data_IF_361012562509
#
_entry.id   IF_361012562509
#
_cell.length_a   1.000
_cell.length_b   1.000
_cell.length_c   1.000
_cell.angle_alpha   90.00
_cell.angle_beta   90.00
_cell.angle_gamma   90.00
#
_symmetry.space_group_name_H-M   'P 1'
#
loop_
_entity.id
_entity.type
_entity.pdbx_description
1 polymer ?
#
# COMPACT_ATOMS: atom_id res chain seq x y z
N UNK A 1 10.66 -0.01 11.93
CA UNK A 1 9.58 0.41 13.39
C UNK A 1 11.43 0.53 14.34
N UNK A 2 11.91 0.06 14.43
CA UNK A 2 13.60 0.83 15.16
C UNK A 2 14.14 2.23 14.51
N UNK A 3 13.90 2.48 13.51
CA UNK A 3 14.49 3.74 12.84
C UNK A 3 13.35 4.71 13.47
N UNK A 4 12.08 4.34 13.42
CA UNK A 4 11.33 5.07 13.50
C UNK A 4 11.15 5.66 15.24
N UNK A 5 11.53 4.52 16.19
CA UNK A 5 12.23 4.99 17.68
C UNK A 5 13.30 5.86 17.54
N UNK A 6 14.16 5.46 17.21
CA UNK A 6 14.72 6.08 16.90
C UNK A 6 15.11 7.51 16.41
N UNK A 7 14.10 8.13 15.70
CA UNK A 7 13.91 9.26 15.29
C UNK A 7 12.59 10.10 16.35
N UNK A 8 11.99 9.01 17.09
CA UNK A 8 11.22 9.13 17.72
C UNK A 8 9.11 9.66 17.05
N UNK A 9 9.37 8.68 15.83
CA UNK A 9 7.83 9.07 14.99
C UNK A 9 7.12 7.68 15.55
N UNK A 10 6.19 7.96 15.92
CA UNK A 10 4.66 7.25 16.12
C UNK A 10 4.37 5.83 15.08
N UNK A 11 4.63 4.64 16.35
CA UNK A 11 4.03 3.70 15.32
C UNK A 11 3.74 2.40 16.62
N UNK A 12 2.83 1.47 16.46
CA UNK A 12 2.06 0.66 17.00
C UNK A 12 3.45 -0.07 17.54
N UNK A 13 3.14 -0.89 18.87
CA UNK A 13 3.77 -1.32 19.63
C UNK A 13 4.27 -2.62 19.10
N UNK A 14 5.70 -3.05 19.26
CA UNK A 14 6.05 -4.18 17.81
C UNK A 14 7.32 -4.76 18.45
N UNK A 15 7.37 -5.62 18.03
CA UNK A 15 8.31 -6.87 19.18
C UNK A 15 9.15 -7.96 18.07
N UNK A 16 10.05 -8.49 17.85
CA UNK A 16 11.21 -8.88 16.91
C UNK A 16 11.05 -10.48 16.84
N UNK A 17 11.04 -11.30 16.30
CA UNK A 17 11.24 -12.62 16.83
C UNK A 17 11.30 -13.17 15.33
N UNK A 18 12.53 -14.53 15.58
CA UNK A 18 12.94 -15.46 14.78
C UNK A 18 12.55 -16.61 14.85
N UNK A 19 12.15 -17.42 16.14
CA UNK A 19 11.75 -18.64 16.54
C UNK A 19 10.25 -18.59 17.13
N UNK A 20 9.70 -19.46 16.56
CA UNK A 20 8.09 -19.66 17.23
C UNK A 20 7.56 -19.20 18.50
N UNK A 21 8.69 -19.77 19.57
CA UNK A 21 8.80 -19.07 21.11
C UNK A 21 8.62 -17.88 21.06
N UNK A 22 9.51 -17.56 20.63
CA UNK A 22 9.22 -15.89 20.59
C UNK A 22 8.15 -15.29 20.16
N UNK A 23 7.94 -15.84 18.92
CA UNK A 23 6.46 -15.42 18.24
C UNK A 23 5.32 -15.35 19.37
N UNK A 24 5.07 -16.00 19.79
CA UNK A 24 4.31 -16.50 20.62
C UNK A 24 4.64 -16.06 22.49
N UNK A 25 5.05 -15.60 22.35
CA UNK A 25 5.56 -14.78 23.83
C UNK A 25 4.91 -13.37 23.32
N UNK A 26 5.38 -12.81 22.06
CA UNK A 26 5.59 -10.93 21.29
C UNK A 26 3.71 -11.67 21.59
N UNK A 27 3.28 -12.33 20.69
CA UNK A 27 1.69 -11.99 20.46
C UNK A 27 0.89 -12.08 21.97
N UNK A 28 1.44 -12.82 23.52
CA UNK A 28 0.69 -12.77 24.32
C UNK A 28 1.32 -11.78 24.93
N UNK A 29 2.52 -11.09 24.70
CA UNK A 29 2.71 -9.71 25.39
C UNK A 29 1.84 -8.63 24.79
N UNK A 30 1.62 -8.59 23.72
CA UNK A 30 1.32 -7.42 22.75
C UNK A 30 -0.66 -7.40 22.93
N UNK A 31 -0.98 -8.75 22.72
CA UNK A 31 -2.34 -9.40 23.30
C UNK A 31 -2.97 -9.42 21.68
N UNK A 32 -4.19 -9.73 21.52
CA UNK A 32 -5.25 -9.74 20.64
C UNK A 32 -6.48 -8.83 20.20
N UNK A 33 -6.38 -8.36 19.02
CA UNK A 33 -5.64 -8.85 17.56
C UNK A 33 -4.51 -7.95 17.68
N UNK A 34 -3.47 -8.84 16.69
CA UNK A 34 -1.92 -8.48 16.37
C UNK A 34 -1.52 -8.64 15.40
N UNK A 35 -0.46 -8.28 14.73
CA UNK A 35 -0.28 -8.51 13.59
C UNK A 35 1.02 -9.15 13.36
N UNK A 36 1.53 -10.41 12.56
CA UNK A 36 2.90 -11.17 12.61
C UNK A 36 2.86 -10.54 11.10
N UNK A 37 4.26 -10.21 10.65
CA UNK A 37 4.82 -10.03 9.31
C UNK A 37 6.16 -10.27 9.60
N UNK A 38 6.20 -10.92 7.97
CA UNK A 38 7.58 -11.09 7.54
C UNK A 38 8.29 -9.86 6.87
N UNK A 39 9.71 -10.05 6.85
CA UNK A 39 10.69 -9.34 6.43
C UNK A 39 10.47 -8.98 4.76
N UNK A 40 9.68 -10.50 4.19
CA UNK A 40 9.43 -10.19 3.22
C UNK A 40 8.15 -10.21 2.54
N UNK A 41 7.79 -9.39 1.12
CA UNK A 41 6.16 -9.71 1.12
C UNK A 41 5.39 -8.60 0.13
N UNK A 42 4.57 -8.85 -0.31
CA UNK A 42 4.05 -7.62 -1.42
C UNK A 42 2.40 -7.75 -1.21
N UNK A 43 1.86 -6.71 -1.60
CA UNK A 43 0.38 -6.56 -1.81
C UNK A 43 -0.15 -7.26 -0.71
N UNK A 44 0.23 -7.43 0.83
CA UNK A 44 -0.24 -7.87 1.73
C UNK A 44 0.26 -9.26 1.77
N UNK A 45 0.96 -9.80 1.39
CA UNK A 45 1.71 -11.38 1.58
C UNK A 45 2.54 -11.49 2.46
N UNK A 46 2.63 -11.87 3.56
CA UNK A 46 3.50 -11.90 4.62
C UNK A 46 2.87 -11.35 5.69
N UNK A 47 1.51 -10.38 5.35
CA UNK A 47 0.79 -9.95 6.63
C UNK A 47 -0.07 -11.31 7.38
N UNK A 48 -0.15 -11.14 9.01
CA UNK A 48 -1.22 -11.76 8.82
C UNK A 48 -1.83 -11.52 10.16
N UNK A 49 -3.15 -11.54 10.27
CA UNK A 49 -4.13 -10.67 11.15
C UNK A 49 -4.14 -11.81 12.39
N UNK A 50 -4.18 -11.84 13.57
CA UNK A 50 -4.47 -12.97 14.56
C UNK A 50 -4.84 -12.55 15.57
N UNK A 51 -6.54 -13.03 15.28
CA UNK A 51 -7.36 -12.70 16.10
C UNK A 51 -7.58 -13.16 17.53
N UNK A 52 -6.89 -14.71 17.50
CA UNK A 52 -7.16 -15.82 18.49
C UNK A 52 -6.19 -16.88 18.05
N UNK A 53 -6.14 -17.95 19.21
CA UNK A 53 -5.65 -18.72 19.01
C UNK A 53 -5.25 -19.59 17.66
N UNK A 54 -6.65 -20.15 17.25
CA UNK A 54 -6.74 -20.71 16.46
C UNK A 54 -6.04 -19.97 14.84
N UNK A 55 -6.07 -18.56 15.29
CA UNK A 55 -5.59 -18.30 13.67
C UNK A 55 -4.04 -18.35 13.89
N UNK A 56 -2.91 -18.24 14.91
CA UNK A 56 -1.80 -18.05 15.41
C UNK A 56 -1.34 -20.07 15.44
N UNK A 57 -2.26 -20.91 15.62
CA UNK A 57 -1.87 -22.54 15.25
C UNK A 57 -2.08 -22.67 13.89
N UNK A 58 -3.22 -22.52 12.80
CA UNK A 58 -3.04 -22.53 11.78
C UNK A 58 -1.94 -21.61 11.21
N UNK A 59 -1.35 -20.56 10.86
CA UNK A 59 -0.15 -19.66 11.21
C UNK A 59 1.04 -20.71 11.30
N UNK A 60 1.62 -21.10 12.51
CA UNK A 60 2.14 -22.09 12.47
C UNK A 60 2.38 -23.55 11.35
N UNK A 61 1.68 -23.96 11.54
CA UNK A 61 1.18 -24.84 10.78
C UNK A 61 1.91 -24.68 9.33
N UNK A 62 1.46 -23.47 8.75
CA UNK A 62 1.18 -22.87 7.25
C UNK A 62 2.67 -22.69 7.10
N UNK A 63 3.24 -22.35 8.48
CA UNK A 63 4.56 -21.16 8.18
C UNK A 63 5.94 -23.17 8.39
N UNK A 64 5.75 -23.31 8.90
CA UNK A 64 6.04 -24.84 9.51
C UNK A 64 6.19 -25.24 8.28
N UNK A 65 5.70 -25.95 7.43
CA UNK A 65 5.05 -26.35 6.32
C UNK A 65 5.77 -25.85 4.97
N UNK A 66 5.95 -24.39 4.87
CA UNK A 66 6.67 -23.77 4.18
C UNK A 66 8.16 -23.75 4.28
N UNK A 67 8.59 -24.17 5.41
CA UNK A 67 10.22 -24.06 5.89
C UNK A 67 10.83 -22.60 5.92
N UNK A 68 9.78 -21.55 6.41
CA UNK A 68 9.79 -19.97 6.86
C UNK A 68 10.69 -19.71 8.41
N UNK A 69 9.85 -20.87 9.40
CA UNK A 69 10.23 -20.55 10.67
C UNK A 69 11.89 -21.51 10.63
N UNK A 70 12.75 -21.02 10.14
CA UNK A 70 14.02 -21.69 10.11
C UNK A 70 15.33 -20.57 10.92
N UNK A 71 14.45 -20.09 11.93
CA UNK A 71 16.10 -18.79 12.58
C UNK A 71 16.11 -18.04 11.94
N UNK A 72 16.64 -17.76 10.66
CA UNK A 72 16.91 -17.00 9.72
C UNK A 72 15.91 -15.73 9.57
N UNK A 73 14.79 -16.08 8.95
CA UNK A 73 13.50 -15.21 9.06
C UNK A 73 12.98 -14.05 10.38
N UNK A 74 13.03 -13.04 10.20
CA UNK A 74 13.02 -12.08 11.01
C UNK A 74 11.55 -11.84 11.36
N UNK A 75 10.10 -12.31 12.12
CA UNK A 75 9.00 -11.75 12.53
C UNK A 75 9.21 -10.56 13.17
N UNK A 76 8.05 -9.65 12.39
CA UNK A 76 7.80 -8.21 13.40
C UNK A 76 6.45 -8.67 13.64
N UNK A 77 5.77 -8.54 14.96
CA UNK A 77 4.77 -8.21 15.68
C UNK A 77 4.55 -7.14 15.97
N UNK A 78 3.32 -7.25 15.62
CA UNK A 78 2.92 -5.69 15.86
C UNK A 78 0.97 -5.47 16.50
N UNK A 79 1.39 -4.93 17.57
CA UNK A 79 -0.32 -4.73 18.02
C UNK A 79 -1.31 -3.67 16.93
N UNK A 80 -2.22 -4.70 16.71
CA UNK A 80 -3.63 -3.67 15.84
C UNK A 80 -3.44 -2.12 16.18
N UNK A 81 -3.52 -1.25 15.42
CA UNK A 81 -3.58 0.14 15.70
C UNK A 81 -4.81 0.52 15.29
N UNK A 82 -5.42 1.26 16.21
CA UNK A 82 -6.68 2.01 16.18
C UNK A 82 -6.53 3.35 15.15
N UNK A 83 -7.66 3.88 14.80
CA UNK A 83 -7.58 5.17 13.83
C UNK A 83 -8.24 4.72 12.53
N UNK A 84 -7.67 6.20 11.72
CA UNK A 84 -8.47 5.64 10.34
C UNK A 84 -7.48 5.41 9.72
N UNK A 85 -7.15 4.44 8.49
CA UNK A 85 -6.78 4.30 7.44
C UNK A 85 -6.03 4.98 6.87
N UNK A 86 -4.65 5.62 6.85
CA UNK A 86 -4.31 6.70 5.44
C UNK A 86 -3.23 6.09 4.89
N UNK A 87 -2.88 6.56 3.61
CA UNK A 87 -1.61 6.52 2.98
C UNK A 87 -0.95 7.71 2.74
N UNK A 88 0.39 8.14 2.48
CA UNK A 88 0.69 8.66 2.24
C UNK A 88 1.48 8.67 0.74
N UNK A 89 2.15 9.41 -0.19
CA UNK A 89 2.88 9.58 -1.16
C UNK A 89 3.76 11.05 -1.01
N UNK A 90 5.32 10.67 -1.33
CA UNK A 90 6.01 12.11 -0.54
C UNK A 90 7.12 11.75 -1.88
N UNK A 91 7.77 12.83 -2.30
CA UNK A 91 9.33 13.08 -3.16
C UNK A 91 10.19 13.95 -1.99
N UNK A 92 11.26 13.64 -2.41
CA UNK A 92 12.32 14.22 -1.36
C UNK A 92 13.70 14.66 -2.61
N UNK A 93 14.02 15.57 -2.35
CA UNK A 93 15.25 15.95 -3.28
C UNK A 93 17.00 16.15 -1.71
N UNK A 94 17.69 15.16 -1.97
CA UNK A 94 18.85 14.93 -0.81
C UNK A 94 18.32 15.08 0.93
N UNK A 95 17.29 15.00 1.01
CA UNK A 95 16.42 14.93 2.31
C UNK A 95 15.63 15.85 2.48
N UNK A 96 15.44 16.81 1.64
CA UNK A 96 14.22 17.97 1.32
C UNK A 96 13.21 17.54 0.58
N UNK A 97 12.21 17.83 1.76
CA UNK A 97 10.90 17.15 0.71
C UNK A 97 9.97 18.43 0.39
N UNK A 98 9.81 17.35 -1.03
CA UNK A 98 9.62 18.48 -2.11
C UNK A 98 7.60 18.28 -2.55
N UNK A 99 7.68 17.24 -2.43
CA UNK A 99 5.81 17.24 -2.37
C UNK A 99 5.13 16.08 -1.55
N UNK A 100 4.19 16.38 -1.12
CA UNK A 100 3.59 15.22 -0.39
C UNK A 100 2.31 15.12 -0.61
N UNK A 101 1.04 14.23 -0.84
CA UNK A 101 -0.14 13.89 -0.37
C UNK A 101 -0.54 12.57 0.60
N UNK A 102 -1.51 13.18 1.46
CA UNK A 102 -1.87 12.19 2.09
C UNK A 102 -3.43 12.05 1.31
N UNK A 103 -4.26 10.28 1.63
CA UNK A 103 -5.32 10.10 1.01
C UNK A 103 -5.57 9.20 1.85
N UNK A 104 -7.54 9.02 2.23
CA UNK A 104 -7.63 8.26 3.39
C UNK A 104 -8.93 7.62 2.09
N UNK A 105 -8.93 6.21 2.47
CA UNK A 105 -9.91 5.01 1.83
C UNK A 105 -11.38 5.48 2.27
N UNK A 106 -12.15 5.86 1.44
CA UNK A 106 -13.95 5.91 1.69
C UNK A 106 -14.72 5.02 1.78
N UNK A 107 -13.92 4.11 0.63
CA UNK A 107 -14.71 2.55 0.25
C UNK A 107 -13.27 1.63 -0.14
N UNK A 108 -13.34 0.77 0.74
CA UNK A 108 -12.71 -0.82 0.11
C UNK A 108 -13.38 -1.78 -0.85
N UNK A 109 -12.23 -1.82 -1.46
CA UNK A 109 -13.07 -3.10 -2.94
C UNK A 109 -12.26 -4.83 -2.25
N UNK A 110 -12.19 -5.60 -3.11
CA UNK A 110 -11.69 -6.80 -2.78
C UNK A 110 -10.37 -6.77 -3.50
N UNK A 111 -9.64 -7.63 -1.95
CA UNK A 111 -8.27 -7.64 -2.21
C UNK A 111 -7.58 -6.60 -1.01
N UNK A 112 -8.26 -5.72 -0.51
CA UNK A 112 -7.40 -4.47 -0.08
C UNK A 112 -7.08 -3.32 -0.69
N UNK A 113 -7.81 -3.34 -2.37
CA UNK A 113 -7.36 -1.81 -3.29
C UNK A 113 -8.86 -1.30 -2.76
N UNK A 114 -8.56 -0.10 -3.07
CA UNK A 114 -9.54 1.20 -2.72
C UNK A 114 -10.59 1.13 -3.95
N UNK A 115 -12.38 1.46 -3.83
CA UNK A 115 -13.00 1.93 -4.81
C UNK A 115 -12.60 3.23 -4.49
N UNK A 116 -12.78 4.25 -3.84
CA UNK A 116 -12.77 5.96 -3.34
C UNK A 116 -11.82 6.28 -2.18
N UNK A 117 -11.36 6.77 -3.25
CA UNK A 117 -10.26 7.75 -2.06
C UNK A 117 -10.38 9.19 -2.14
N UNK A 118 -10.43 9.76 -1.11
CA UNK A 118 -10.28 11.28 -1.08
C UNK A 118 -8.97 11.50 -0.42
N UNK A 119 -8.05 13.24 -0.56
CA UNK A 119 -7.15 13.70 -0.44
C UNK A 119 -7.64 14.34 0.88
N UNK A 120 -6.41 14.04 1.88
CA UNK A 120 -6.34 14.93 2.97
C UNK A 120 -5.31 15.40 3.69
N UNK A 121 -5.79 16.50 4.11
CA UNK A 121 -4.39 17.42 4.92
C UNK A 121 -3.78 17.27 6.40
N UNK A 122 -2.42 16.75 6.18
CA UNK A 122 -2.19 16.19 7.30
C UNK A 122 -0.76 17.16 7.81
N UNK A 123 -0.68 17.84 8.25
CA UNK A 123 0.13 19.04 8.93
C UNK A 123 1.55 18.12 9.62
N UNK A 124 0.79 17.27 10.52
CA UNK A 124 1.46 16.49 11.47
C UNK A 124 2.48 15.53 10.23
N UNK A 125 1.76 14.96 9.27
CA UNK A 125 2.71 13.91 8.94
C UNK A 125 3.83 14.40 8.17
N UNK A 126 3.56 15.64 7.21
CA UNK A 126 5.11 16.73 6.74
C UNK A 126 5.72 16.66 7.67
N UNK A 127 5.84 17.29 8.51
CA UNK A 127 6.58 17.79 9.72
C UNK A 127 7.48 16.01 9.94
N UNK A 128 6.48 14.93 9.75
CA UNK A 128 7.19 13.60 10.49
C UNK A 128 7.94 13.44 9.49
N UNK A 129 7.89 13.75 8.19
CA UNK A 129 8.59 13.67 7.05
C UNK A 129 9.31 14.32 6.42
N UNK A 130 9.46 15.08 6.84
CA UNK A 130 10.72 15.85 6.44
C UNK A 130 11.55 15.98 7.73
N UNK A 131 11.10 15.47 8.84
CA UNK A 131 12.63 14.47 10.49
C UNK A 131 12.81 13.60 9.20
N UNK A 132 12.18 12.87 8.85
CA UNK A 132 12.42 11.62 7.79
C UNK A 132 13.71 11.79 6.60
N UNK A 133 13.46 12.61 5.93
CA UNK A 133 13.66 13.05 4.86
C UNK A 133 15.03 13.53 5.26
N UNK A 134 15.34 14.96 6.44
CA UNK A 134 16.61 15.41 6.87
C UNK A 134 17.37 14.01 7.19
N UNK A 135 17.02 13.47 8.16
CA UNK A 135 17.92 12.09 8.86
C UNK A 135 18.02 11.09 8.06
N UNK A 136 17.47 10.77 7.15
CA UNK A 136 17.91 9.47 6.26
C UNK A 136 18.59 10.07 4.61
N UNK A 137 18.78 11.41 4.61
CA UNK A 137 19.26 12.22 3.59
C UNK A 137 18.55 11.59 2.39
N UNK A 138 17.23 11.60 2.40
CA UNK A 138 16.58 10.70 1.66
C UNK A 138 16.17 11.13 0.04
N UNK A 139 16.79 10.52 -1.05
CA UNK A 139 16.67 10.91 -2.72
C UNK A 139 15.44 10.15 -3.43
N UNK A 140 14.33 10.75 -3.86
CA UNK A 140 13.33 10.41 -4.35
C UNK A 140 12.35 9.99 -3.92
N UNK A 141 11.21 9.00 -4.38
CA UNK A 141 9.86 8.85 -3.86
C UNK A 141 10.01 7.70 -2.62
N UNK A 142 8.75 8.03 -1.70
CA UNK A 142 8.66 6.90 -0.18
C UNK A 142 6.96 7.41 -0.36
N UNK A 143 6.29 6.02 -0.11
CA UNK A 143 5.01 5.92 0.09
C UNK A 143 5.27 4.92 1.25
N UNK A 144 4.08 5.44 2.65
CA UNK A 144 4.04 5.24 3.86
C UNK A 144 2.63 4.81 3.92
N UNK A 145 2.00 3.91 4.66
CA UNK A 145 0.96 3.50 5.39
C UNK A 145 0.86 3.71 6.85
N UNK A 146 -0.41 3.95 7.34
CA UNK A 146 -0.35 4.63 8.90
C UNK A 146 -2.07 4.95 9.60
N UNK A 147 -2.09 4.42 10.34
CA UNK A 147 -2.97 4.88 11.21
C UNK A 147 -2.95 6.29 11.87
N UNK A 148 -4.25 7.01 11.25
CA UNK A 148 -4.51 8.72 12.08
C UNK A 148 -5.30 8.47 13.01
N UNK A 149 -4.95 9.06 14.22
CA UNK A 149 -5.38 9.59 15.09
C UNK A 149 -5.94 10.88 15.56
N UNK A 150 -7.40 11.24 15.11
CA UNK A 150 -7.91 12.50 14.88
C UNK A 150 -7.84 12.93 16.86
N UNK A 151 -8.25 11.84 17.47
CA UNK A 151 -7.99 12.46 19.16
C UNK A 151 -7.19 13.63 19.66
N UNK A 152 -5.71 12.38 18.59
CA UNK A 152 -4.25 13.45 19.25
C UNK A 152 -3.76 13.87 18.35
N UNK A 153 -4.11 14.15 16.89
CA UNK A 153 -3.66 14.74 15.81
C UNK A 153 -1.84 13.89 15.40
N UNK A 154 -2.24 12.45 15.56
CA UNK A 154 -0.99 11.88 15.60
C UNK A 154 -1.34 10.91 14.21
N UNK A 155 0.08 10.29 13.48
CA UNK A 155 -0.19 9.50 12.56
C UNK A 155 1.07 8.13 13.25
N UNK A 156 -0.01 6.86 13.00
CA UNK A 156 1.38 5.71 13.37
C UNK A 156 1.39 4.98 12.45
N UNK A 157 2.98 5.24 11.87
CA UNK A 157 3.40 4.13 10.67
C UNK A 157 3.35 3.16 11.22
N UNK A 158 2.82 2.44 9.95
CA UNK A 158 2.93 0.70 10.14
C UNK A 158 3.69 -0.08 8.79
N UNK A 159 3.64 0.86 7.89
CA UNK A 159 4.62 0.27 7.17
C UNK A 159 5.47 1.21 6.14
N UNK A 160 6.60 1.29 5.21
CA UNK A 160 7.19 1.87 4.16
C UNK A 160 7.72 0.96 2.76
N UNK A 161 7.47 2.10 2.18
CA UNK A 161 8.00 1.32 0.73
C UNK A 161 8.11 3.07 -0.11
N UNK A 162 9.78 2.56 -0.57
CA UNK A 162 10.89 2.96 -0.92
C UNK A 162 10.76 3.43 -2.59
N UNK A 163 9.13 3.57 -3.00
CA UNK A 163 9.07 4.06 -3.88
C UNK A 163 7.29 4.18 -4.29
N UNK A 164 7.10 5.15 -5.61
CA UNK A 164 5.78 5.35 -5.77
C UNK A 164 4.89 4.02 -6.20
N UNK A 165 3.45 4.27 -4.83
CA UNK A 165 2.81 2.97 -4.96
C UNK A 165 1.32 3.31 -5.98
N UNK A 166 0.26 3.46 -5.32
CA UNK A 166 -0.92 4.17 -6.47
C UNK A 166 -1.24 5.33 -6.31
N UNK A 167 -0.28 6.44 -7.05
CA UNK A 167 -0.46 7.54 -7.49
C UNK A 167 -1.81 8.37 -7.87
N UNK A 168 -2.80 7.88 -8.61
CA UNK A 168 -3.80 8.26 -9.32
C UNK A 168 -4.40 9.25 -8.19
N UNK A 169 -4.92 9.03 -7.13
CA UNK A 169 -5.51 10.52 -6.51
C UNK A 169 -4.61 11.32 -6.25
N UNK A 170 -3.95 11.57 -6.05
CA UNK A 170 -2.69 12.97 -6.24
C UNK A 170 -2.71 13.74 -7.34
N UNK A 171 -2.44 12.57 -8.84
CA UNK A 171 -2.53 13.55 -10.21
C UNK A 171 -3.73 14.18 -10.13
N UNK A 172 -5.12 13.59 -9.22
CA UNK A 172 -6.37 14.28 -9.80
C UNK A 172 -6.82 15.26 -8.73
N UNK A 173 -5.76 15.59 -7.66
CA UNK A 173 -5.31 16.36 -7.00
C UNK A 173 -4.29 17.99 -7.46
N UNK A 174 -3.70 17.04 -8.75
CA UNK A 174 -3.01 18.14 -9.12
C UNK A 174 -1.29 17.71 -8.77
N UNK A 175 -0.92 16.69 -7.90
CA UNK A 175 0.41 16.48 -7.52
C UNK A 175 1.07 15.17 -8.51
N UNK A 176 1.67 15.10 -9.75
CA UNK A 176 2.15 14.13 -10.38
C UNK A 176 3.31 13.69 -9.79
N UNK A 177 3.53 12.91 -8.92
CA UNK A 177 4.79 12.12 -8.50
C UNK A 177 5.65 11.64 -9.73
N UNK A 178 4.81 10.61 -10.85
CA UNK A 178 5.54 10.09 -11.37
C UNK A 178 6.28 11.07 -12.42
N UNK A 179 5.96 11.87 -13.04
CA UNK A 179 6.61 13.36 -13.24
C UNK A 179 7.67 14.28 -12.53
N UNK A 180 7.36 14.23 -11.47
CA UNK A 180 8.43 14.58 -10.32
C UNK A 180 9.57 14.06 -10.12
N UNK A 181 9.48 12.56 -10.23
CA UNK A 181 10.21 11.54 -9.75
C UNK A 181 11.32 11.39 -11.77
N UNK A 182 10.29 11.42 -12.41
CA UNK A 182 11.43 11.30 -13.83
C UNK A 182 11.97 12.87 -13.84
N UNK A 183 11.84 14.28 -13.35
CA UNK A 183 12.33 15.33 -13.73
C UNK A 183 13.82 14.96 -12.78
N UNK A 184 12.98 14.64 -11.17
CA UNK A 184 14.50 14.64 -10.16
C UNK A 184 15.49 12.97 -10.59
N UNK A 185 14.76 12.36 -11.41
CA UNK A 185 16.09 11.59 -12.09
C UNK A 185 17.41 11.95 -12.93
N UNK A 186 16.47 13.25 -13.77
CA UNK A 186 16.84 13.97 -14.86
C UNK A 186 17.92 15.07 -14.11
N UNK A 187 17.63 15.22 -12.82
CA UNK A 187 18.39 16.41 -12.66
C UNK A 187 18.04 17.81 -13.14
N UNK A 188 16.68 17.80 -13.38
CA UNK A 188 15.86 18.71 -13.69
C UNK A 188 14.88 19.17 -11.99
N UNK A 189 14.71 20.57 -12.95
CA UNK A 189 14.32 21.33 -11.47
C UNK A 189 12.65 20.79 -11.24
N UNK A 190 12.18 20.42 -10.24
CA UNK A 190 10.66 20.16 -9.79
C UNK A 190 9.95 21.46 -9.31
N UNK A 191 8.91 21.56 -10.13
CA UNK A 191 7.93 23.04 -9.74
C UNK A 191 7.53 22.48 -8.42
N UNK A 192 7.91 23.93 -7.43
CA UNK A 192 7.54 23.81 -6.31
C UNK A 192 6.14 24.47 -5.79
N UNK A 193 5.23 23.34 -6.79
CA UNK A 193 3.31 23.80 -6.47
C UNK A 193 3.06 23.14 -5.43
N UNK A 194 3.18 23.66 -4.17
CA UNK A 194 2.41 23.49 -2.99
C UNK A 194 1.11 23.47 -3.20
N UNK A 195 0.31 22.59 -3.69
CA UNK A 195 -0.99 22.78 -3.38
C UNK A 195 -1.52 22.18 -2.54
N UNK A 196 -1.79 22.70 -0.95
CA UNK A 196 -2.19 22.71 -0.05
C UNK A 196 -3.63 23.01 -0.16
N UNK A 197 -4.46 21.93 0.57
CA UNK A 197 -5.71 20.99 0.72
C UNK A 197 -6.64 21.20 -0.94
N UNK A 198 -6.41 20.08 -1.48
CA UNK A 198 -7.11 19.38 -2.33
C UNK A 198 -7.70 17.87 -1.60
N UNK A 199 -8.92 17.74 -1.29
CA UNK A 199 -9.40 16.87 -1.16
C UNK A 199 -10.44 16.11 -2.42
N UNK A 200 -10.26 16.18 -3.64
CA UNK A 200 -10.66 15.52 -4.69
C UNK A 200 -10.75 14.18 -4.65
N UNK A 201 -12.05 13.68 -4.63
CA UNK A 201 -12.01 11.91 -4.74
C UNK A 201 -12.06 11.43 -5.99
N UNK A 202 -11.10 10.09 -5.72
CA UNK A 202 -10.72 9.19 -7.17
C UNK A 202 -11.47 8.43 -6.93
N UNK A 203 -12.19 7.28 -7.69
CA UNK A 203 -12.70 6.28 -7.70
C UNK A 203 -12.29 5.02 -8.47
N UNK A 204 -11.55 3.92 -8.85
CA UNK A 204 -12.03 2.97 -9.66
C UNK A 204 -13.02 2.01 -10.21
N UNK A 205 -13.48 2.58 -11.13
CA UNK A 205 -14.61 1.63 -11.38
C UNK A 205 -14.24 -0.10 -11.96
N UNK A 206 -13.39 -0.52 -12.18
CA UNK A 206 -12.86 -2.04 -12.05
C UNK A 206 -13.05 -2.60 -10.75
N UNK A 207 -12.54 -1.85 -9.90
CA UNK A 207 -12.45 -2.06 -8.18
C UNK A 207 -13.81 -2.22 -7.34
N UNK A 208 -14.66 -1.12 -7.95
CA UNK A 208 -15.99 -1.38 -7.75
C UNK A 208 -16.83 -2.08 -8.34
N UNK A 209 -16.91 -2.40 -9.35
CA UNK A 209 -17.85 -3.64 -10.18
C UNK A 209 -17.11 -5.37 -9.52
N UNK A 210 -16.04 -5.24 -9.78
CA UNK A 210 -15.54 -6.79 -8.45
C UNK A 210 -15.89 -6.81 -7.21
N UNK A 211 -15.94 -5.71 -6.66
CA UNK A 211 -16.41 -5.94 -5.16
C UNK A 211 -17.73 -5.65 -4.99
N UNK A 212 -18.61 -5.36 -5.97
CA UNK A 212 -20.03 -5.57 -6.40
C UNK A 212 -20.74 -7.01 -6.36
N UNK A 213 -19.56 -7.49 -7.71
CA UNK A 213 -19.77 -8.97 -8.05
C UNK A 213 -19.97 -9.70 -6.68
N UNK A 214 -18.27 -9.53 -5.87
CA UNK A 214 -17.78 -10.66 -5.50
C UNK A 214 -19.14 -10.56 -3.69
N UNK A 215 -19.44 -9.71 -3.60
CA UNK A 215 -20.19 -9.35 -2.02
C UNK A 215 -21.77 -10.18 -2.10
N UNK A 216 -22.19 -10.81 -3.43
CA UNK A 216 -23.49 -11.55 -3.40
C UNK A 216 -23.18 -11.99 -4.54
N UNK A 217 -22.30 -12.28 -5.68
CA UNK A 217 -22.47 -12.99 -6.97
C UNK A 217 -23.70 -12.22 -7.63
N UNK A 218 -24.38 -11.39 -7.01
CA UNK A 218 -25.37 -10.75 -7.89
C UNK A 218 -25.02 -9.99 -8.81
N UNK A 219 -25.43 -10.12 -10.14
CA UNK A 219 -25.83 -9.29 -11.83
C UNK A 219 -26.29 -8.12 -11.84
N UNK A 220 -27.40 -8.00 -10.33
CA UNK A 220 -27.95 -6.78 -10.54
C UNK A 220 -27.28 -5.75 -9.63
N UNK A 221 -26.49 -6.37 -8.92
CA UNK A 221 -25.31 -5.57 -8.05
C UNK A 221 -24.33 -4.51 -9.12
N UNK A 222 -23.87 -5.72 -9.66
CA UNK A 222 -23.01 -5.20 -10.93
C UNK A 222 -23.68 -4.20 -12.05
N UNK A 223 -24.90 -4.32 -12.36
CA UNK A 223 -25.21 -3.00 -13.11
C UNK A 223 -25.44 -1.96 -12.59
N UNK A 224 -26.51 -2.28 -11.06
CA UNK A 224 -26.23 -1.52 -10.47
C UNK A 224 -25.29 -0.22 -9.81
N UNK A 225 -24.06 -0.85 -9.30
CA UNK A 225 -22.49 -0.10 -9.54
C UNK A 225 -22.33 0.45 -10.42
N UNK A 226 -22.67 0.07 -11.71
CA UNK A 226 -22.25 0.64 -12.96
C UNK A 226 -22.96 1.86 -12.97
N UNK A 227 -24.45 1.83 -12.62
CA UNK A 227 -24.95 2.68 -13.09
C UNK A 227 -24.80 3.83 -12.41
N UNK A 228 -24.35 3.46 -11.10
CA UNK A 228 -24.01 4.54 -9.49
C UNK A 228 -22.83 5.14 -10.27
N UNK A 229 -21.85 4.70 -11.04
CA UNK A 229 -20.55 5.23 -11.58
C UNK A 229 -20.70 5.99 -12.70
N UNK A 230 -21.50 5.26 -13.70
CA UNK A 230 -21.64 6.21 -14.76
C UNK A 230 -22.43 7.70 -14.17
N UNK A 231 -23.19 7.82 -13.63
CA UNK A 231 -24.41 8.58 -13.16
C UNK A 231 -23.60 9.59 -12.06
N UNK A 232 -22.29 9.13 -11.53
CA UNK A 232 -21.72 10.21 -10.12
C UNK A 232 -22.71 10.20 -9.39
N UNK A 233 -23.23 9.23 -8.72
CA UNK A 233 -24.45 9.37 -7.71
C UNK A 233 -23.95 8.65 -6.63
N UNK A 234 -24.26 8.70 -5.57
CA UNK A 234 -24.28 8.49 -4.14
C UNK A 234 -22.30 8.83 -3.51
N UNK A 235 -21.97 7.77 -3.47
CA UNK A 235 -20.65 7.63 -2.99
C UNK A 235 -19.57 9.03 -4.43
N UNK A 236 -20.38 8.39 -5.37
CA UNK A 236 -19.01 8.75 -6.33
C UNK A 236 -19.27 10.16 -7.29
N UNK A 237 -20.22 10.77 -6.46
CA UNK A 237 -20.35 12.36 -6.27
C UNK A 237 -19.03 13.05 -6.06
N UNK A 238 -18.92 13.92 -7.29
CA UNK A 238 -17.91 14.46 -7.31
C UNK A 238 -16.24 13.94 -7.41
N UNK A 239 -16.05 12.71 -7.62
CA UNK A 239 -15.55 11.62 -7.81
C UNK A 239 -14.44 11.50 -9.31
N UNK A 240 -13.23 11.71 -9.60
CA UNK A 240 -12.62 11.40 -11.00
C UNK A 240 -12.52 9.73 -11.01
N UNK A 241 -12.41 9.30 -12.07
CA UNK A 241 -11.91 7.82 -12.06
C UNK A 241 -10.20 7.80 -12.33
N UNK A 242 -9.57 6.82 -12.14
CA UNK A 242 -8.53 6.71 -11.27
C UNK A 242 -7.78 5.99 -12.45
N UNK A 243 -8.31 4.62 -12.76
CA UNK A 243 -7.60 3.55 -13.63
C UNK A 243 -7.80 3.99 -15.30
N UNK A 244 -9.19 3.72 -15.34
CA UNK A 244 -9.66 3.85 -16.45
C UNK A 244 -10.82 5.17 -17.03
N UNK A 245 -10.16 6.15 -17.61
CA UNK A 245 -10.39 7.26 -17.76
C UNK A 245 -11.08 7.43 -18.88
N UNK A 246 -12.13 6.78 -19.64
CA UNK A 246 -12.74 6.25 -20.75
C UNK A 246 -12.94 7.93 -21.25
N UNK A 247 -13.00 8.76 -20.64
CA UNK A 247 -13.64 10.11 -21.58
C UNK A 247 -12.69 10.68 -21.82
N UNK A 248 -11.04 10.06 -21.01
CA UNK A 248 -9.25 10.70 -22.03
C UNK A 248 -8.89 9.83 -22.37
N UNK A 249 -8.94 8.69 -22.20
CA UNK A 249 -8.57 7.60 -23.04
C UNK A 249 -9.56 6.29 -23.75
N UNK A 250 -10.00 6.73 -24.85
CA UNK A 250 -11.18 5.67 -25.56
C UNK A 250 -10.71 4.29 -25.31
N UNK A 251 -9.54 4.20 -25.46
CA UNK A 251 -9.80 2.49 -25.45
C UNK A 251 -9.42 1.60 -24.13
N UNK A 252 -9.40 2.48 -22.97
CA UNK A 252 -10.17 2.09 -21.93
C UNK A 252 -10.81 1.70 -21.30
N UNK A 253 -11.99 1.86 -22.66
CA UNK A 253 -13.44 0.81 -22.31
C UNK A 253 -13.06 -0.48 -23.08
N UNK A 254 -12.60 -0.43 -23.48
CA UNK A 254 -12.63 -2.18 -24.28
C UNK A 254 -11.88 -3.06 -22.54
N UNK A 255 -10.95 -2.69 -22.01
CA UNK A 255 -11.29 -3.33 -20.87
C UNK A 255 -11.99 -3.28 -19.62
N UNK A 256 -12.75 -2.14 -19.69
CA UNK A 256 -13.82 -1.91 -19.02
C UNK A 256 -15.08 -2.61 -19.41
N UNK A 257 -15.14 -2.70 -20.60
CA UNK A 257 -16.34 -3.84 -21.12
C UNK A 257 -16.20 -5.12 -21.10
N UNK A 258 -14.86 -5.41 -21.33
CA UNK A 258 -14.17 -6.91 -20.85
C UNK A 258 -14.71 -7.27 -19.23
N UNK A 259 -14.44 -6.44 -18.65
CA UNK A 259 -14.25 -6.79 -16.85
C UNK A 259 -16.05 -6.67 -16.87
N UNK A 260 -16.76 -5.86 -17.04
CA UNK A 260 -18.72 -6.08 -17.02
C UNK A 260 -19.05 -6.96 -17.65
N UNK A 261 -18.18 -7.58 -19.14
CA UNK A 261 -19.01 -8.67 -19.63
C UNK A 261 -18.79 -9.82 -18.86
N UNK A 262 -17.73 -10.06 -18.59
CA UNK A 262 -17.07 -11.15 -17.79
C UNK A 262 -17.58 -11.29 -16.66
N UNK A 263 -18.13 -10.49 -15.38
CA UNK A 263 -18.64 -10.15 -14.10
C UNK A 263 -19.99 -10.26 -14.35
N UNK A 264 -21.08 -9.58 -15.75
CA UNK A 264 -22.76 -9.95 -16.06
C UNK A 264 -22.52 -11.74 -16.43
N UNK A 265 -21.72 -11.81 -17.07
CA UNK A 265 -21.52 -13.60 -17.52
C UNK A 265 -21.02 -15.06 -16.07
N UNK A 266 -20.53 -14.09 -15.47
CA UNK A 266 -19.96 -14.94 -14.07
C UNK A 266 -19.90 -14.07 -13.42
N UNK A 267 -20.22 -13.77 -12.41
CA UNK A 267 -20.32 -12.98 -10.88
C UNK A 267 -18.95 -13.61 -9.75
N UNK A 268 -18.89 -14.58 -9.63
CA UNK A 268 -17.95 -15.29 -9.09
C UNK A 268 -15.88 -15.03 -9.44
N UNK A 269 -16.12 -15.33 -10.63
CA UNK A 269 -14.83 -14.55 -11.41
C UNK A 269 -14.22 -13.43 -10.81
N UNK A 270 -15.32 -12.32 -9.95
CA UNK A 270 -14.69 -11.45 -9.55
C UNK A 270 -13.84 -11.49 -8.17
N UNK A 271 -14.22 -12.12 -7.80
CA UNK A 271 -13.14 -13.00 -6.46
C UNK A 271 -11.98 -13.57 -7.04
N UNK A 272 -11.74 -14.67 -7.79
CA UNK A 272 -11.12 -15.18 -8.30
C UNK A 272 -10.21 -14.10 -9.18
N UNK A 273 -10.53 -13.60 -10.01
CA UNK A 273 -9.50 -12.26 -10.79
C UNK A 273 -8.99 -11.73 -9.45
N UNK A 274 -9.52 -10.72 -8.15
CA UNK A 274 -8.68 -10.30 -7.44
C UNK A 274 -7.62 -11.17 -6.66
N UNK A 275 -8.30 -12.58 -6.70
CA UNK A 275 -6.95 -13.22 -6.12
C UNK A 275 -5.53 -13.60 -6.75
N UNK A 276 -6.40 -13.80 -7.82
CA UNK A 276 -5.40 -13.67 -9.04
C UNK A 276 -3.80 -12.48 -9.28
N UNK A 277 -4.74 -11.47 -8.63
CA UNK A 277 -3.93 -10.09 -9.23
C UNK A 277 -2.58 -10.28 -7.91
N UNK A 278 -3.27 -10.30 -6.81
CA UNK A 278 -2.61 -10.39 -5.32
C UNK A 278 -1.48 -11.08 -5.46
N UNK A 279 -1.69 -12.50 -6.25
CA UNK A 279 -0.78 -13.73 -6.11
C UNK A 279 -0.16 -13.63 -7.76
N UNK A 280 -0.19 -12.94 -8.43
CA UNK A 280 0.77 -12.53 -9.38
C UNK A 280 1.77 -11.47 -9.44
N UNK A 281 1.47 -10.96 -8.20
CA UNK A 281 2.03 -9.58 -7.57
C UNK A 281 3.18 -10.04 -6.19
N UNK A 282 2.81 -11.27 -5.82
CA UNK A 282 3.92 -12.37 -4.80
C UNK A 282 4.54 -12.35 -5.27
N UNK A 283 5.99 -12.42 -5.00
CA UNK A 283 7.49 -12.97 -5.52
C UNK A 283 7.38 -14.22 -4.64
N UNK A 284 6.05 -14.85 -4.51
CA UNK A 284 6.18 -16.34 -4.13
C UNK A 284 6.90 -17.33 -3.64
N UNK A 285 7.05 -18.30 -4.44
CA UNK A 285 7.80 -19.45 -3.81
C UNK A 285 9.07 -19.56 -4.42
N UNK A 286 9.73 -18.26 -5.21
CA UNK A 286 10.95 -17.92 -5.85
C UNK A 286 11.73 -17.54 -4.43
N UNK A 287 11.37 -16.99 -3.59
CA UNK A 287 12.47 -16.51 -2.01
C UNK A 287 13.10 -17.58 -1.85
N UNK A 288 12.93 -18.25 -1.51
CA UNK A 288 13.49 -19.57 -0.99
C UNK A 288 14.82 -19.67 -1.72
N UNK A 289 14.64 -19.69 -2.64
CA UNK A 289 15.72 -19.92 -4.19
C UNK A 289 16.59 -19.13 -4.03
N UNK A 290 16.68 -17.50 -3.90
CA UNK A 290 17.41 -16.62 -3.91
C UNK A 290 18.06 -16.21 -2.33
N UNK A 291 17.43 -16.68 -1.18
CA UNK A 291 18.08 -16.63 -0.53
C UNK A 291 19.51 -17.04 0.23
N UNK A 292 20.13 -17.57 -0.79
CA UNK A 292 21.86 -17.86 -1.05
C UNK A 292 22.36 -17.03 -1.54
N UNK A 293 21.79 -15.70 -2.47
CA UNK A 293 22.64 -14.69 -3.02
C UNK A 293 22.28 -13.49 -2.22
N UNK A 294 23.57 -13.25 -2.07
CA UNK A 294 23.94 -11.57 -1.76
C UNK A 294 22.93 -10.72 -2.46
N UNK A 295 22.35 -9.68 -1.74
CA UNK A 295 21.84 -8.18 -2.60
C UNK A 295 22.00 -7.67 -3.75
N UNK A 296 23.45 -7.69 -3.54
CA UNK A 296 24.53 -7.37 -4.89
C UNK A 296 24.32 -8.28 -5.83
N UNK A 297 24.47 -9.69 -5.75
CA UNK A 297 24.19 -10.90 -7.03
C UNK A 297 23.27 -10.97 -7.73
N UNK A 298 21.83 -10.17 -6.68
CA UNK A 298 20.78 -10.12 -7.45
C UNK A 298 20.12 -9.26 -8.07
N UNK A 299 20.93 -7.98 -8.09
CA UNK A 299 20.38 -6.55 -8.40
C UNK A 299 21.41 -6.46 -9.70
N UNK A 300 21.79 -7.03 -9.70
CA UNK A 300 22.99 -6.86 -10.69
C UNK A 300 24.13 -5.48 -10.51
N UNK A 301 24.29 -5.33 -9.35
CA UNK A 301 24.87 -3.64 -9.03
C UNK A 301 26.40 -4.02 -8.67
N UNK A 302 27.43 -4.11 -9.45
CA UNK A 302 28.40 -4.54 -9.16
C UNK A 302 28.79 -2.91 -8.61
N UNK A 303 28.88 -2.58 -7.22
CA UNK A 303 29.61 -1.75 -6.66
C UNK A 303 31.03 -1.34 -7.14
N UNK A 304 31.37 -1.83 -7.61
CA UNK A 304 33.36 -1.54 -8.25
C UNK A 304 32.95 -0.88 -9.49
N UNK A 305 32.01 -0.09 -10.48
CA UNK A 305 31.77 0.54 -11.58
C UNK A 305 31.78 2.06 -11.22
N UNK A 306 31.49 2.52 -9.70
CA UNK A 306 31.56 3.71 -9.67
C UNK A 306 32.52 4.75 -9.23
N UNK A 307 33.58 3.86 -9.96
CA UNK A 307 34.92 5.16 -9.60
C UNK A 307 35.57 5.65 -10.65
N UNK A 308 34.70 5.63 -11.57
CA UNK A 308 35.31 6.73 -13.14
C UNK A 308 34.34 7.36 -13.51
N UNK A 309 33.78 8.39 -12.66
CA UNK A 309 32.92 9.62 -13.28
C UNK A 309 33.31 10.91 -12.13
N UNK A 310 34.58 11.37 -12.38
CA UNK A 310 34.83 12.34 -12.00
C UNK A 310 34.83 13.43 -12.57
#
# INVERSE_FOLDING_TARGET
>A
MRYLDEVGLPHPCTRYAKIWNEIQEAVSYLGKPCYIKTDYGTASTGVWCIKNDHDLNFLKESLTAKGIINGQTEFLIQEASSGIFEQLHAIFDQGRLIAIHCTRRLKEGLGGGAIIKVGVDRPIVRKDLEKIGESLKWHGSLSMDYFYHEADDRAYYIDANPRITEPMNSVVNGINFAEMQIRLSLGKSIPTNYIDQITNKSHSTIQALLAAAGQRYSRLDVLKEMCLVATKKGIYKNSRESITPVAKDFPSIILLSAVLFQLLYNPRSGQMQAQKAISNYSLGTAIPKISGMKPEEYFGFNAKTNKNIS
#
